data_IF_408602590368
#
_entry.id   IF_408602590368
#
_cell.length_a   1.000
_cell.length_b   1.000
_cell.length_c   1.000
_cell.angle_alpha   90.00
_cell.angle_beta   90.00
_cell.angle_gamma   90.00
#
_symmetry.space_group_name_H-M   'P 1'
#
loop_
_entity.id
_entity.type
_entity.pdbx_description
1 polymer ?
#
# COMPACT_ATOMS: atom_id res chain seq x y z
N UNK A 1 -2.34 9.74 10.04
CA UNK A 1 -2.85 8.32 10.79
C UNK A 1 -3.88 7.95 11.07
N UNK A 2 -4.90 8.46 10.29
CA UNK A 2 -6.14 8.24 10.54
C UNK A 2 -7.15 6.54 9.36
N UNK A 3 -6.23 6.77 8.18
CA UNK A 3 -6.99 5.66 7.41
C UNK A 3 -6.44 4.66 7.85
N UNK A 4 -5.68 4.17 8.02
CA UNK A 4 -4.32 2.90 8.76
C UNK A 4 -5.29 2.66 9.49
N UNK A 5 -6.53 3.41 10.81
CA UNK A 5 -6.73 2.47 11.64
C UNK A 5 -8.39 2.56 10.66
N UNK A 6 -9.08 3.04 10.06
CA UNK A 6 -10.17 2.82 9.76
C UNK A 6 -10.17 1.39 8.94
N UNK A 7 -8.84 1.50 8.44
CA UNK A 7 -8.44 -0.43 7.38
C UNK A 7 -8.59 -1.24 8.13
N UNK A 8 -8.13 -0.48 9.64
CA UNK A 8 -7.49 -1.86 10.39
C UNK A 8 -8.91 -2.43 11.53
N UNK A 9 -9.94 -1.11 11.71
CA UNK A 9 -11.55 -2.02 11.83
C UNK A 9 -12.02 -2.52 11.74
N UNK A 10 -11.84 -2.16 9.93
CA UNK A 10 -13.05 -3.07 8.95
C UNK A 10 -14.29 -2.55 9.20
N UNK A 11 -14.59 -0.88 9.45
CA UNK A 11 -15.73 -0.42 9.02
C UNK A 11 -15.93 0.21 8.08
N UNK A 12 -14.68 -0.28 6.70
CA UNK A 12 -15.57 -0.20 5.32
C UNK A 12 -15.31 -1.89 4.81
N UNK A 13 -16.64 -2.34 4.54
CA UNK A 13 -17.21 -3.12 3.63
C UNK A 13 -16.33 -3.35 2.26
N UNK A 14 -14.92 -2.81 2.13
CA UNK A 14 -14.75 -2.93 1.06
C UNK A 14 -14.03 -4.15 0.17
N UNK A 15 -13.05 -3.53 -0.95
CA UNK A 15 -12.13 -4.86 -1.22
C UNK A 15 -11.49 -5.04 -0.68
N UNK A 16 -10.74 -4.28 0.15
CA UNK A 16 -9.70 -5.02 1.07
C UNK A 16 -9.89 -5.96 2.18
N UNK A 17 -11.62 -6.23 2.29
CA UNK A 17 -12.53 -6.88 3.39
C UNK A 17 -12.15 -8.03 2.86
N UNK A 18 -13.05 -8.18 1.50
CA UNK A 18 -13.08 -9.50 0.73
C UNK A 18 -12.02 -10.36 0.24
N UNK A 19 -10.56 -9.36 -0.08
CA UNK A 19 -9.93 -10.46 -0.21
C UNK A 19 -8.37 -10.53 0.92
N UNK A 20 -8.94 -10.29 1.98
CA UNK A 20 -7.95 -10.07 3.49
C UNK A 20 -6.83 -9.53 3.13
N UNK A 21 -6.72 -8.50 2.11
CA UNK A 21 -5.99 -7.25 1.89
C UNK A 21 -5.20 -6.68 3.35
N UNK A 22 -4.53 -7.42 4.78
CA UNK A 22 -4.11 -7.08 5.35
C UNK A 22 -2.78 -6.30 5.31
N UNK A 23 -2.35 -6.94 4.46
CA UNK A 23 -0.18 -6.91 4.63
C UNK A 23 -0.28 -5.33 3.67
N UNK A 24 0.41 -4.96 4.30
CA UNK A 24 1.19 -3.35 3.81
C UNK A 24 1.89 -3.51 2.87
N UNK A 25 2.63 -4.22 2.22
CA UNK A 25 4.15 -4.51 1.39
C UNK A 25 4.92 -3.36 0.95
N UNK A 26 3.85 -2.50 0.70
CA UNK A 26 4.57 -1.45 -0.18
C UNK A 26 4.20 0.03 0.04
N UNK A 27 4.65 1.04 0.19
CA UNK A 27 4.23 2.43 0.72
C UNK A 27 5.38 3.58 -0.05
N UNK A 28 4.77 4.96 -0.29
CA UNK A 28 5.89 5.84 -0.78
C UNK A 28 5.37 6.73 0.05
N UNK A 29 5.94 7.86 0.54
CA UNK A 29 5.15 9.23 1.28
C UNK A 29 6.24 9.78 0.24
N UNK A 30 5.63 11.13 -0.35
CA UNK A 30 5.03 12.29 -1.32
C UNK A 30 5.18 13.39 -0.51
N UNK A 31 6.12 14.71 -0.57
CA UNK A 31 5.96 15.78 -0.05
C UNK A 31 4.40 16.63 -0.80
N UNK A 32 4.76 16.44 -1.91
CA UNK A 32 3.60 17.45 -2.40
C UNK A 32 2.57 16.39 -2.98
N UNK A 33 1.11 16.83 -2.74
CA UNK A 33 -0.10 16.10 -3.20
C UNK A 33 -0.29 15.35 -4.91
N UNK A 34 -0.23 16.58 -5.85
CA UNK A 34 0.14 16.17 -7.29
C UNK A 34 1.13 14.93 -8.06
N UNK A 35 2.65 15.17 -7.07
CA UNK A 35 3.16 14.19 -6.80
C UNK A 35 3.17 12.43 -6.79
N UNK A 36 1.70 12.42 -5.24
CA UNK A 36 1.34 11.74 -5.36
C UNK A 36 0.31 10.63 -6.06
N UNK A 37 -0.50 11.59 -6.81
CA UNK A 37 -1.42 11.31 -7.55
C UNK A 37 -1.05 10.99 -8.88
N UNK A 38 0.19 11.39 -9.26
CA UNK A 38 0.53 11.07 -10.57
C UNK A 38 0.91 9.83 -10.38
N UNK A 39 2.10 9.53 -9.30
CA UNK A 39 2.70 7.92 -8.71
C UNK A 39 1.51 6.99 -9.07
N UNK A 40 0.22 7.33 -8.02
CA UNK A 40 -0.89 6.48 -8.10
C UNK A 40 -1.13 5.95 -9.71
N UNK A 41 -1.37 6.99 -10.49
CA UNK A 41 -1.89 6.85 -11.41
C UNK A 41 -1.07 6.03 -12.10
N UNK A 42 0.21 5.98 -12.34
CA UNK A 42 1.11 5.26 -12.71
C UNK A 42 1.27 4.08 -12.66
N UNK A 43 0.99 3.80 -10.99
CA UNK A 43 1.18 2.65 -10.48
C UNK A 43 -0.25 1.88 -10.78
N UNK A 44 -1.33 2.45 -11.19
CA UNK A 44 -2.49 1.83 -11.75
C UNK A 44 -2.01 1.24 -12.59
N UNK A 45 -1.75 1.93 -13.81
CA UNK A 45 -1.52 1.02 -15.17
C UNK A 45 -0.41 0.37 -15.09
N UNK A 46 0.70 0.03 -14.26
CA UNK A 46 1.15 -0.78 -14.22
C UNK A 46 1.16 -2.55 -14.38
N UNK A 47 1.77 -3.11 -14.99
CA UNK A 47 1.74 -4.72 -15.06
C UNK A 47 2.00 -5.00 -13.71
N UNK A 48 1.47 -6.42 -13.33
CA UNK A 48 1.45 -7.11 -12.26
C UNK A 48 2.81 -7.27 -11.59
N UNK A 49 4.22 -7.75 -12.77
CA UNK A 49 5.02 -7.95 -12.53
C UNK A 49 6.21 -6.67 -12.86
N UNK A 50 5.88 -5.39 -12.87
CA UNK A 50 6.37 -4.39 -12.24
C UNK A 50 6.63 -3.81 -10.70
N UNK A 51 5.04 -4.18 -10.23
CA UNK A 51 4.46 -4.04 -9.21
C UNK A 51 5.53 -4.89 -8.83
N UNK A 52 5.42 -6.15 -8.34
CA UNK A 52 6.42 -7.48 -7.99
C UNK A 52 7.89 -6.90 -7.38
N UNK A 53 8.65 -6.32 -8.82
CA UNK A 53 9.47 -6.19 -9.03
C UNK A 53 9.96 -5.18 -7.96
N UNK A 54 9.55 -4.14 -8.20
CA UNK A 54 9.19 -2.75 -7.31
C UNK A 54 9.13 -3.18 -5.70
N UNK A 55 8.03 -3.81 -5.58
CA UNK A 55 8.29 -4.28 -4.18
C UNK A 55 9.03 -5.45 -3.77
N UNK A 56 9.84 -6.34 -4.45
CA UNK A 56 10.89 -7.28 -4.34
C UNK A 56 12.34 -6.41 -3.82
N UNK A 57 12.54 -5.10 -5.01
CA UNK A 57 13.64 -4.02 -4.38
C UNK A 57 13.80 -3.46 -3.05
N UNK A 58 12.29 -3.59 -2.64
CA UNK A 58 11.97 -2.52 -1.39
C UNK A 58 12.09 -3.40 -0.07
N UNK A 59 11.51 -4.37 -0.44
CA UNK A 59 10.80 -5.85 0.65
C UNK A 59 10.61 -7.19 -0.19
N UNK A 60 12.18 -7.35 -0.32
CA UNK A 60 11.64 -8.75 -1.04
C UNK A 60 11.42 -9.85 -0.13
N UNK A 61 11.43 -9.59 0.92
CA UNK A 61 10.31 -10.80 2.34
C UNK A 61 9.29 -10.51 2.09
N UNK A 62 8.45 -9.68 1.61
CA UNK A 62 7.47 -9.30 1.68
C UNK A 62 6.34 -9.06 3.09
N UNK A 63 7.42 -8.44 3.66
CA UNK A 63 6.97 -8.23 5.42
C UNK A 63 6.17 -7.00 5.14
N UNK A 64 4.95 -7.24 6.55
CA UNK A 64 4.04 -6.06 6.94
C UNK A 64 4.55 -5.02 7.35
N UNK A 65 4.68 -3.96 6.56
CA UNK A 65 5.17 -2.43 6.41
C UNK A 65 4.31 -1.33 7.48
N UNK A 66 2.94 -2.47 8.05
CA UNK A 66 2.05 -1.62 8.56
C UNK A 66 2.86 -1.42 10.32
N UNK A 67 3.21 -2.65 10.52
CA UNK A 67 4.15 -3.00 12.09
C UNK A 67 5.05 -2.07 12.16
N UNK A 68 5.90 -1.60 11.03
CA UNK A 68 6.45 -1.02 11.50
C UNK A 68 6.43 0.49 11.72
N UNK A 69 5.38 0.96 10.93
CA UNK A 69 4.82 2.43 11.11
C UNK A 69 3.87 2.45 12.23
N UNK A 70 3.60 1.11 12.93
CA UNK A 70 2.68 1.79 14.47
C UNK A 70 3.83 1.42 15.62
N UNK A 71 4.86 1.34 15.49
CA UNK A 71 5.97 0.84 16.27
C UNK A 71 6.85 1.68 17.31
#
# INVERSE_FOLDING_TARGET
>A
MQRIYQHKNKQMKGFSFKYNLNKLVYFEQFEDMDSAILREKMLKKWNREWKNRLINELNPSWKDLYFDLVG
#
